data_IF_853160806623
#
_entry.id   IF_853160806623
#
_cell.length_a   1.000
_cell.length_b   1.000
_cell.length_c   1.000
_cell.angle_alpha   90.00
_cell.angle_beta   90.00
_cell.angle_gamma   90.00
#
_symmetry.space_group_name_H-M   'P 1'
#
loop_
_entity.id
_entity.type
_entity.pdbx_description
1 polymer ?
#
# COMPACT_ATOMS: atom_id res chain seq x y z
N UNK A 1 -55.50 -64.33 20.18
CA UNK A 1 -54.36 -64.53 19.48
C UNK A 1 -53.70 -63.84 19.15
N UNK A 2 -53.24 -62.69 19.65
CA UNK A 2 -53.08 -60.98 19.15
C UNK A 2 -52.64 -60.30 20.22
N UNK A 3 -51.42 -60.84 21.07
CA UNK A 3 -50.79 -59.60 22.52
C UNK A 3 -50.02 -60.25 22.70
N UNK A 4 -49.18 -60.72 21.67
CA UNK A 4 -47.50 -61.20 21.81
C UNK A 4 -46.47 -60.80 21.15
N UNK A 5 -46.76 -59.87 19.91
CA UNK A 5 -45.67 -59.35 19.42
C UNK A 5 -45.91 -57.32 19.58
N UNK A 6 -46.23 -56.91 20.27
CA UNK A 6 -45.89 -55.88 20.47
C UNK A 6 -44.76 -54.94 20.97
N UNK A 7 -44.16 -56.01 22.48
CA UNK A 7 -43.27 -55.71 22.97
C UNK A 7 -42.44 -55.75 22.50
N UNK A 8 -42.26 -56.11 21.94
CA UNK A 8 -40.84 -57.28 20.87
C UNK A 8 -40.23 -56.14 19.99
N UNK A 9 -41.38 -55.87 19.15
CA UNK A 9 -40.64 -54.46 18.18
C UNK A 9 -40.38 -53.35 18.77
N UNK A 10 -41.14 -52.84 19.76
CA UNK A 10 -40.81 -51.64 20.83
C UNK A 10 -39.37 -51.53 21.21
N UNK A 11 -39.05 -52.64 21.79
CA UNK A 11 -37.69 -53.37 22.06
C UNK A 11 -36.52 -53.03 21.52
N UNK A 12 -36.39 -53.33 19.98
CA UNK A 12 -35.54 -53.32 18.85
C UNK A 12 -35.78 -51.91 18.64
N UNK A 13 -36.64 -51.31 18.57
CA UNK A 13 -36.24 -50.08 17.96
C UNK A 13 -35.83 -48.65 18.46
N UNK A 14 -36.34 -48.96 20.06
CA UNK A 14 -35.29 -48.25 20.62
C UNK A 14 -34.03 -48.12 21.13
N UNK A 15 -33.45 -49.59 21.29
CA UNK A 15 -31.72 -50.12 20.92
C UNK A 15 -31.44 -49.79 19.56
N UNK A 16 -32.07 -49.26 18.68
CA UNK A 16 -31.48 -48.56 17.75
C UNK A 16 -31.25 -46.97 17.68
N UNK A 17 -32.31 -47.16 17.85
CA UNK A 17 -32.24 -45.32 17.92
C UNK A 17 -31.38 -44.98 19.19
N UNK A 18 -31.37 -45.22 20.48
CA UNK A 18 -30.59 -45.04 21.51
C UNK A 18 -28.37 -45.01 20.66
N UNK A 19 -28.32 -46.36 19.95
CA UNK A 19 -27.08 -46.62 19.55
C UNK A 19 -26.59 -45.69 18.26
N UNK A 20 -27.86 -44.92 17.20
CA UNK A 20 -27.53 -44.16 16.57
C UNK A 20 -27.32 -42.90 17.37
N UNK A 21 -28.14 -42.49 18.60
CA UNK A 21 -27.69 -41.35 19.07
C UNK A 21 -26.20 -41.17 19.67
N UNK A 22 -25.88 -42.17 19.93
CA UNK A 22 -24.37 -42.28 20.71
C UNK A 22 -23.46 -42.24 19.58
N UNK A 23 -23.86 -42.93 18.88
CA UNK A 23 -22.85 -42.94 17.43
C UNK A 23 -23.03 -41.37 17.11
N UNK A 24 -23.51 -40.52 17.11
CA UNK A 24 -23.84 -38.93 16.16
C UNK A 24 -23.20 -37.90 17.63
N UNK A 25 -23.30 -38.35 19.03
CA UNK A 25 -22.44 -37.62 19.75
C UNK A 25 -20.79 -37.82 19.85
N UNK A 26 -20.98 -39.25 19.37
CA UNK A 26 -19.10 -39.71 19.61
C UNK A 26 -18.49 -39.09 18.02
N UNK A 27 -19.59 -38.97 17.23
CA UNK A 27 -18.88 -38.13 16.19
C UNK A 27 -18.62 -36.73 15.54
N UNK A 28 -20.16 -36.43 16.94
CA UNK A 28 -20.15 -34.87 17.14
C UNK A 28 -18.66 -34.70 18.16
N UNK A 29 -18.41 -35.30 19.14
CA UNK A 29 -17.13 -34.82 20.15
C UNK A 29 -16.34 -35.55 19.34
N UNK A 30 -15.79 -36.30 18.41
CA UNK A 30 -14.94 -36.73 17.54
C UNK A 30 -14.49 -35.21 16.65
N UNK A 31 -15.86 -34.65 16.10
CA UNK A 31 -15.40 -33.90 14.96
C UNK A 31 -15.02 -32.12 15.55
N UNK A 32 -15.28 -31.98 17.35
CA UNK A 32 -15.04 -30.95 17.78
C UNK A 32 -13.62 -31.20 18.26
N UNK A 33 -13.40 -32.16 18.70
CA UNK A 33 -11.87 -33.12 19.04
C UNK A 33 -11.34 -32.82 18.07
N UNK A 34 -11.31 -33.24 16.69
CA UNK A 34 -10.37 -32.74 15.58
C UNK A 34 -10.21 -31.64 14.69
N UNK A 35 -11.55 -30.53 15.26
CA UNK A 35 -11.45 -29.00 14.45
C UNK A 35 -10.60 -28.81 16.06
N UNK A 36 -11.10 -28.79 17.06
CA UNK A 36 -9.77 -28.15 18.13
C UNK A 36 -8.42 -28.56 18.17
N UNK A 37 -8.16 -29.92 17.45
CA UNK A 37 -6.55 -30.75 17.40
C UNK A 37 -5.89 -30.26 15.42
N UNK A 38 -6.75 -29.60 14.87
CA UNK A 38 -6.75 -29.17 13.23
C UNK A 38 -7.42 -27.52 13.38
N UNK A 39 -6.34 -27.06 14.40
CA UNK A 39 -5.35 -25.95 13.87
C UNK A 39 -4.66 -26.19 13.14
N UNK A 40 -4.75 -26.85 11.74
CA UNK A 40 -3.58 -26.51 10.76
C UNK A 40 -2.78 -25.48 11.23
N UNK A 41 -1.72 -25.42 11.82
CA UNK A 41 -0.99 -24.79 11.85
C UNK A 41 -0.64 -24.07 10.85
N UNK A 42 -1.21 -23.03 9.70
CA UNK A 42 -0.89 -22.72 8.32
C UNK A 42 0.07 -22.10 8.31
N UNK A 43 0.66 -23.04 7.21
CA UNK A 43 2.14 -22.80 7.34
C UNK A 43 2.70 -21.37 7.30
N UNK A 44 3.42 -20.84 7.83
CA UNK A 44 3.62 -19.07 8.14
C UNK A 44 4.19 -18.85 6.65
N UNK A 45 3.56 -18.31 5.71
CA UNK A 45 3.76 -17.66 4.45
C UNK A 45 4.27 -16.54 4.39
N UNK A 46 5.62 -15.90 3.83
CA UNK A 46 6.05 -14.98 4.05
C UNK A 46 4.86 -13.67 3.81
N UNK A 47 3.88 -13.94 3.06
CA UNK A 47 2.55 -13.06 3.10
C UNK A 47 1.82 -12.77 4.41
N UNK A 48 1.62 -14.60 4.68
CA UNK A 48 0.87 -14.05 6.03
C UNK A 48 1.57 -13.61 7.28
N UNK A 49 2.79 -13.49 7.35
CA UNK A 49 3.87 -12.87 8.47
C UNK A 49 3.72 -11.40 7.97
N UNK A 50 3.90 -11.13 6.76
CA UNK A 50 4.17 -9.51 6.17
C UNK A 50 2.32 -8.84 6.76
N UNK A 51 1.28 -10.00 6.43
CA UNK A 51 0.19 -9.44 7.14
C UNK A 51 0.33 -9.35 8.36
N UNK A 52 0.58 -10.09 9.27
CA UNK A 52 0.28 -9.89 10.36
C UNK A 52 0.92 -9.03 10.95
N UNK A 53 1.95 -8.24 10.52
CA UNK A 53 2.85 -7.47 11.39
C UNK A 53 2.27 -5.83 10.63
N UNK A 54 1.70 -6.32 9.23
CA UNK A 54 0.99 -5.09 9.07
C UNK A 54 -0.33 -4.96 9.30
N UNK A 55 -1.37 -5.97 10.07
CA UNK A 55 -2.07 -5.45 10.71
C UNK A 55 -1.48 -5.07 12.24
N UNK A 56 -0.82 -5.58 12.90
CA UNK A 56 -0.41 -4.89 13.99
C UNK A 56 -0.02 -3.49 14.02
N UNK A 57 0.44 -2.63 12.80
CA UNK A 57 0.84 -1.75 12.72
C UNK A 57 -0.44 -1.02 12.32
N UNK A 58 -1.64 -1.33 11.56
CA UNK A 58 -2.37 -0.59 11.13
C UNK A 58 -3.51 -0.27 12.35
N UNK A 59 -3.23 -1.36 13.33
CA UNK A 59 -4.29 -1.43 14.62
C UNK A 59 -3.33 -0.14 15.35
N UNK A 60 -2.28 1.00 14.97
CA UNK A 60 -1.75 1.63 15.38
C UNK A 60 -1.71 2.86 15.08
N UNK A 61 -2.31 3.03 13.63
CA UNK A 61 -2.71 4.01 12.93
C UNK A 61 -4.07 5.20 13.29
N UNK A 62 -3.85 5.93 13.81
CA UNK A 62 -5.18 6.84 14.28
C UNK A 62 -5.61 7.15 12.67
N UNK A 63 -6.29 6.33 12.15
CA UNK A 63 -7.31 6.28 10.74
C UNK A 63 -8.54 6.83 11.15
N UNK A 64 -8.66 8.31 10.51
CA UNK A 64 -10.04 8.54 10.25
C UNK A 64 -10.74 7.61 9.15
N UNK A 65 -12.21 7.79 9.38
CA UNK A 65 -13.53 7.75 8.27
C UNK A 65 -13.03 6.96 7.22
N UNK A 66 -11.89 6.60 6.18
CA UNK A 66 -11.97 6.47 4.63
C UNK A 66 -12.09 5.17 4.80
N UNK A 67 -13.55 4.84 3.95
CA UNK A 67 -13.88 3.73 3.75
C UNK A 67 -13.31 2.74 2.69
N UNK A 68 -11.73 2.43 3.11
CA UNK A 68 -11.16 1.56 2.26
C UNK A 68 -9.76 0.53 3.53
N UNK A 69 -9.38 -0.45 2.96
CA UNK A 69 -8.60 -1.59 4.45
C UNK A 69 -7.09 -0.98 3.94
N UNK A 70 -6.20 -0.48 5.06
CA UNK A 70 -4.88 -0.10 4.55
C UNK A 70 -4.33 -1.29 4.55
N UNK A 71 -4.59 -2.13 4.26
CA UNK A 71 -4.27 -3.92 4.81
C UNK A 71 -4.38 -4.31 2.85
N UNK A 72 -4.80 -3.61 2.02
CA UNK A 72 -5.18 -3.89 0.53
C UNK A 72 -3.74 -3.44 -0.03
N UNK A 73 -2.89 -2.93 0.28
CA UNK A 73 -1.75 -2.93 -0.18
C UNK A 73 -1.01 -4.03 -0.41
N UNK A 74 -1.18 -4.79 0.86
CA UNK A 74 0.10 -6.21 0.31
C UNK A 74 -0.79 -7.22 -0.56
N UNK A 75 0.49 -7.32 -0.91
CA UNK A 75 0.42 -7.90 -2.34
C UNK A 75 0.47 -7.25 -3.44
N UNK A 76 0.25 -6.34 -3.39
CA UNK A 76 -0.12 -4.71 -4.57
C UNK A 76 1.80 -4.30 -4.69
N UNK A 77 1.63 -3.81 -5.59
CA UNK A 77 3.10 -3.34 -6.73
C UNK A 77 3.22 -2.18 -5.77
N UNK A 78 3.34 -2.08 -4.40
CA UNK A 78 4.13 -0.80 -3.46
C UNK A 78 3.91 -2.08 -2.51
N UNK A 79 3.57 -3.60 -2.39
CA UNK A 79 3.95 -4.43 -1.44
C UNK A 79 5.61 -4.40 -1.48
N UNK A 80 6.53 -4.12 -1.07
CA UNK A 80 8.24 -4.99 -1.21
C UNK A 80 8.37 -5.83 -0.01
N UNK A 81 7.60 -5.98 0.66
CA UNK A 81 8.16 -7.37 1.20
C UNK A 81 7.95 -8.58 0.89
N UNK A 82 8.75 -9.38 0.77
CA UNK A 82 8.82 -10.60 0.13
C UNK A 82 8.69 -10.85 -1.76
N UNK A 83 9.05 -9.52 -2.10
CA UNK A 83 8.70 -9.31 -3.51
C UNK A 83 9.51 -10.08 -4.69
N UNK A 84 10.80 -10.56 -4.46
CA UNK A 84 11.46 -11.79 -5.50
C UNK A 84 10.70 -13.12 -5.41
N UNK A 85 9.88 -13.14 -4.08
CA UNK A 85 9.29 -14.67 -4.07
C UNK A 85 7.48 -14.48 -4.55
N UNK A 86 7.33 -12.94 -4.43
CA UNK A 86 6.07 -13.05 -5.12
C UNK A 86 6.10 -12.76 -6.42
N UNK A 87 6.97 -12.30 -7.12
CA UNK A 87 7.40 -12.24 -8.25
C UNK A 87 8.01 -13.14 -9.00
N UNK A 88 8.18 -14.18 -8.18
CA UNK A 88 8.83 -16.15 -8.92
C UNK A 88 10.40 -15.20 -9.53
N UNK A 89 11.24 -14.39 -8.83
CA UNK A 89 12.01 -13.71 -9.97
C UNK A 89 13.43 -14.58 -8.64
N UNK A 90 13.78 -14.96 -9.69
CA UNK A 90 15.06 -16.51 -9.16
C UNK A 90 16.37 -14.83 -9.47
N UNK A 91 16.32 -14.66 -10.36
CA UNK A 91 17.24 -13.22 -10.40
C UNK A 91 17.56 -12.23 -9.65
N UNK A 92 18.48 -11.87 -9.00
CA UNK A 92 18.53 -11.12 -7.80
C UNK A 92 18.10 -11.02 -6.40
N UNK A 93 17.44 -12.46 -6.22
CA UNK A 93 17.08 -12.98 -5.23
C UNK A 93 18.27 -13.03 -4.41
N UNK A 94 18.07 -11.99 -2.89
CA UNK A 94 18.87 -11.85 -1.49
C UNK A 94 19.88 -10.79 -2.08
N UNK A 95 19.77 -10.36 -3.39
CA UNK A 95 20.41 -8.63 -3.37
C UNK A 95 19.87 -7.43 -3.45
N UNK A 96 18.74 -7.67 -4.45
CA UNK A 96 18.25 -6.20 -4.70
C UNK A 96 18.38 -5.18 -3.83
N UNK A 97 17.13 -5.43 -2.45
CA UNK A 97 16.83 -4.54 -1.61
C UNK A 97 16.88 -5.26 -0.70
N UNK A 98 16.81 -4.78 0.82
CA UNK A 98 16.04 -5.17 2.29
C UNK A 98 15.03 -5.53 2.00
N UNK A 99 14.46 -6.80 2.88
CA UNK A 99 13.29 -7.06 3.13
C UNK A 99 13.11 -6.83 4.20
N UNK A 100 12.59 -6.00 4.91
CA UNK A 100 11.97 -5.52 5.95
C UNK A 100 11.14 -6.46 6.73
N UNK A 101 10.43 -7.19 5.61
CA UNK A 101 9.23 -8.19 6.60
C UNK A 101 7.70 -7.67 6.39
N UNK A 102 7.37 -6.28 5.84
CA UNK A 102 6.35 -5.74 5.83
C UNK A 102 5.79 -5.03 4.87
N UNK A 103 5.03 -4.44 4.56
CA UNK A 103 4.61 -3.74 3.26
C UNK A 103 4.91 -2.22 3.89
N UNK A 104 4.38 -2.05 5.08
CA UNK A 104 4.04 -0.21 5.72
C UNK A 104 5.66 0.31 6.12
N UNK A 105 6.31 0.20 6.19
CA UNK A 105 7.79 0.25 7.18
C UNK A 105 8.42 0.78 5.90
N UNK A 106 8.32 0.76 4.78
CA UNK A 106 8.90 1.72 3.46
C UNK A 106 8.30 2.49 3.34
N UNK A 107 7.01 3.36 3.82
CA UNK A 107 6.23 4.41 4.11
C UNK A 107 6.53 4.71 5.26
N UNK A 108 5.87 4.19 6.41
CA UNK A 108 5.76 4.76 7.78
C UNK A 108 6.59 4.53 8.90
N UNK A 109 7.05 4.89 9.67
CA UNK A 109 7.85 4.86 10.90
C UNK A 109 7.50 3.90 11.52
N UNK A 110 8.46 2.43 11.99
CA UNK A 110 7.85 1.37 12.57
C UNK A 110 7.10 1.88 14.06
N UNK A 111 6.03 1.29 14.84
CA UNK A 111 5.37 1.51 15.64
C UNK A 111 6.78 1.26 17.09
N UNK A 112 7.21 0.18 16.75
CA UNK A 112 8.33 -0.05 17.84
C UNK A 112 9.75 0.58 18.06
N UNK A 113 9.70 1.37 16.73
CA UNK A 113 10.60 2.42 16.96
C UNK A 113 10.25 3.68 17.95
N UNK A 114 10.42 3.19 19.29
CA UNK A 114 10.40 5.07 20.26
C UNK A 114 11.53 5.87 19.86
N UNK A 115 11.01 6.89 19.61
CA UNK A 115 12.07 8.36 19.19
C UNK A 115 12.87 8.23 17.66
N UNK A 116 12.13 9.54 17.00
CA UNK A 116 12.30 9.42 16.21
C UNK A 116 13.63 9.55 15.44
N UNK A 117 14.63 8.52 14.96
CA UNK A 117 15.94 9.10 14.47
C UNK A 117 15.12 9.70 13.61
N UNK A 118 15.90 11.05 14.03
CA UNK A 118 15.85 12.49 12.82
C UNK A 118 17.28 12.03 11.93
N UNK A 119 16.80 11.44 11.05
CA UNK A 119 17.74 11.42 9.46
C UNK A 119 17.68 12.86 9.39
N UNK A 120 19.16 13.41 8.93
CA UNK A 120 19.49 14.55 8.07
C UNK A 120 17.80 14.44 6.76
N UNK A 121 17.06 15.14 6.70
CA UNK A 121 16.15 15.26 5.04
C UNK A 121 15.04 14.51 5.22
N UNK A 122 14.79 13.64 6.49
CA UNK A 122 14.06 12.92 6.86
C UNK A 122 12.72 13.50 6.58
N UNK A 123 11.41 13.00 5.45
CA UNK A 123 10.27 13.32 5.63
C UNK A 123 9.44 13.64 6.85
N UNK A 124 9.14 14.60 7.32
CA UNK A 124 8.12 14.72 8.59
C UNK A 124 7.21 13.72 8.42
N UNK A 125 7.09 12.98 9.50
CA UNK A 125 5.93 11.74 9.49
C UNK A 125 6.35 10.21 8.56
N UNK A 126 7.63 10.65 7.93
CA UNK A 126 7.40 9.20 7.33
C UNK A 126 8.63 8.62 7.04
N UNK A 127 8.53 7.33 7.17
CA UNK A 127 9.84 6.70 7.19
C UNK A 127 11.13 7.02 6.15
N UNK A 128 11.08 7.63 5.26
CA UNK A 128 11.67 8.21 3.78
C UNK A 128 12.17 9.57 4.33
N UNK A 129 12.99 9.53 3.66
CA UNK A 129 13.96 10.77 3.26
C UNK A 129 13.87 11.75 1.61
N UNK A 130 13.99 13.11 1.74
CA UNK A 130 13.74 13.70 0.35
C UNK A 130 14.93 14.18 0.10
N UNK A 131 15.16 13.38 -1.15
CA UNK A 131 16.00 14.10 -2.41
C UNK A 131 16.64 15.04 -2.47
N UNK A 132 17.93 15.63 -2.41
CA UNK A 132 18.21 17.27 -2.62
C UNK A 132 17.03 17.71 -3.95
N UNK A 133 16.37 19.15 -3.45
CA UNK A 133 15.67 19.70 -3.95
C UNK A 133 16.02 20.93 -5.20
N UNK A 134 17.80 20.70 -5.04
CA UNK A 134 18.59 21.42 -6.69
C UNK A 134 18.61 20.45 -7.75
N UNK A 135 18.17 19.06 -7.33
CA UNK A 135 18.08 17.80 -8.87
C UNK A 135 17.19 18.38 -9.28
N UNK A 136 16.05 18.87 -8.53
CA UNK A 136 14.27 18.86 -9.71
C UNK A 136 14.77 20.17 -10.56
N UNK A 137 14.04 20.06 -11.96
CA UNK A 137 13.56 20.87 -12.44
C UNK A 137 12.38 21.28 -12.70
N UNK A 138 11.47 21.98 -12.25
CA UNK A 138 9.74 22.01 -11.72
C UNK A 138 9.44 22.19 -12.91
N UNK A 139 7.75 22.30 -13.07
CA UNK A 139 6.89 22.89 -14.45
C UNK A 139 7.06 24.26 -14.77
N UNK A 140 7.87 23.96 -16.15
CA UNK A 140 7.85 25.10 -17.14
C UNK A 140 7.06 25.26 -18.60
N UNK A 141 5.91 25.59 -18.37
CA UNK A 141 5.12 25.86 -19.28
C UNK A 141 4.01 26.64 -19.59
N UNK A 142 3.80 27.32 -20.97
CA UNK A 142 2.69 28.47 -20.93
C UNK A 142 2.10 28.78 -20.73
N UNK A 143 0.95 27.40 -20.50
CA UNK A 143 -0.09 27.27 -20.02
C UNK A 143 -0.54 26.83 -18.39
N UNK A 144 0.44 26.88 -17.91
CA UNK A 144 1.06 26.74 -16.38
C UNK A 144 0.49 28.13 -15.69
N UNK A 145 -0.61 28.41 -15.12
CA UNK A 145 -0.20 29.56 -14.69
C UNK A 145 -0.20 29.26 -12.63
N UNK A 146 -0.23 28.25 -12.10
CA UNK A 146 0.36 28.20 -10.89
C UNK A 146 1.21 28.51 -10.48
N UNK A 147 2.37 28.95 -9.44
CA UNK A 147 3.13 28.73 -8.56
C UNK A 147 3.81 27.52 -7.87
N UNK A 148 4.66 26.12 -8.83
CA UNK A 148 5.32 25.21 -8.56
C UNK A 148 6.20 25.78 -7.31
N UNK A 149 6.38 25.45 -5.97
CA UNK A 149 7.44 25.55 -5.36
C UNK A 149 8.50 24.19 -4.86
N UNK A 150 9.28 24.20 -3.98
CA UNK A 150 9.67 22.66 -3.50
C UNK A 150 8.57 22.57 -3.77
N UNK A 151 8.39 20.54 -4.06
CA UNK A 151 7.62 19.66 -3.99
C UNK A 151 7.60 19.67 -1.91
N UNK A 152 6.31 19.08 -1.95
CA UNK A 152 6.04 19.21 -0.51
C UNK A 152 6.47 17.64 0.18
N UNK A 153 5.91 17.42 1.52
CA UNK A 153 6.20 16.08 1.97
C UNK A 153 5.40 15.34 1.34
N UNK A 154 4.14 15.24 1.12
CA UNK A 154 3.52 14.24 -0.09
C UNK A 154 4.01 13.99 -0.98
N UNK A 155 4.09 14.75 -2.16
CA UNK A 155 4.61 14.40 -3.26
C UNK A 155 6.29 14.05 -2.85
N UNK A 156 6.93 14.27 -2.15
CA UNK A 156 8.39 14.02 -1.89
C UNK A 156 8.09 12.74 -1.36
N UNK A 157 7.30 11.92 -0.67
CA UNK A 157 7.29 10.53 -0.14
C UNK A 157 6.99 9.70 -1.53
N UNK A 158 6.77 10.24 -2.39
CA UNK A 158 6.19 9.48 -3.64
C UNK A 158 7.78 9.16 -4.72
N UNK A 159 7.92 10.48 -4.82
CA UNK A 159 9.44 10.95 -5.11
C UNK A 159 10.60 10.56 -4.74
N UNK A 160 10.39 9.88 -3.37
CA UNK A 160 11.87 9.38 -2.78
C UNK A 160 11.80 7.66 -3.40
N UNK A 161 10.84 7.26 -3.88
CA UNK A 161 11.48 6.13 -4.48
C UNK A 161 11.51 6.20 -6.27
N UNK A 162 10.26 6.97 -7.02
CA UNK A 162 9.86 7.30 -8.36
C UNK A 162 11.08 7.99 -8.94
N UNK A 163 11.58 9.24 -8.27
CA UNK A 163 12.88 10.03 -8.89
C UNK A 163 13.88 8.77 -9.55
N UNK A 164 14.33 8.11 -9.02
CA UNK A 164 15.12 7.05 -9.12
C UNK A 164 17.05 7.65 -8.52
N UNK A 165 16.98 8.63 -7.69
CA UNK A 165 17.97 9.37 -7.35
C UNK A 165 18.30 8.41 -5.85
N UNK A 166 17.81 7.15 -5.27
CA UNK A 166 17.76 6.84 -3.94
C UNK A 166 16.91 5.11 -3.68
N UNK A 167 17.84 4.60 -3.40
CA UNK A 167 17.39 2.62 -3.38
C UNK A 167 15.83 2.85 -2.56
N UNK A 168 14.92 2.29 -3.00
CA UNK A 168 13.75 1.27 -3.05
C UNK A 168 13.45 0.76 -1.23
N UNK A 169 14.21 0.80 -0.94
CA UNK A 169 14.65 0.11 0.84
C UNK A 169 15.23 1.08 1.63
N UNK A 170 15.59 2.49 1.25
CA UNK A 170 16.29 3.16 2.31
C UNK A 170 15.14 3.85 2.79
N UNK A 171 15.26 3.21 4.16
CA UNK A 171 14.41 3.81 5.38
C UNK A 171 15.35 4.54 6.34
N UNK A 172 14.39 5.56 7.16
CA UNK A 172 15.21 6.13 8.22
C UNK A 172 15.56 5.25 9.37
N UNK A 173 14.23 4.17 9.49
CA UNK A 173 13.82 3.04 10.38
C UNK A 173 13.70 2.24 10.13
N UNK A 174 14.58 1.18 10.52
CA UNK A 174 14.60 -0.29 10.25
C UNK A 174 13.50 -0.98 11.42
N UNK A 175 12.51 -1.65 11.12
CA UNK A 175 11.87 -2.58 11.86
C UNK A 175 12.73 -2.90 13.00
N UNK A 176 12.45 -3.14 14.62
CA UNK A 176 13.03 -4.27 15.49
C UNK A 176 13.91 -5.26 15.43
N UNK A 177 12.86 -6.08 14.25
CA UNK A 177 12.80 -7.35 14.32
C UNK A 177 13.83 -7.72 12.88
N UNK A 178 14.39 -6.56 12.18
CA UNK A 178 15.36 -6.67 10.99
C UNK A 178 16.64 -7.11 11.62
N UNK A 179 17.17 -8.09 10.94
CA UNK A 179 18.64 -7.92 11.36
C UNK A 179 20.00 -7.76 10.52
N UNK A 180 20.41 -7.10 10.84
CA UNK A 180 21.72 -6.25 9.81
C UNK A 180 22.46 -7.32 8.90
N UNK A 181 22.46 -8.47 9.69
CA UNK A 181 23.16 -9.93 8.68
C UNK A 181 22.32 -10.01 7.10
N UNK A 182 21.44 -9.48 7.09
CA UNK A 182 20.18 -9.81 6.03
C UNK A 182 20.24 -8.26 5.06
N UNK A 183 21.40 -7.20 5.20
CA UNK A 183 21.37 -6.61 4.52
C UNK A 183 22.14 -7.07 3.22
N UNK A 184 21.09 -6.32 1.92
CA UNK A 184 21.56 -6.37 0.50
C UNK A 184 22.86 -5.69 0.00
N UNK A 185 23.40 -6.10 -1.14
CA UNK A 185 24.45 -5.50 -1.59
C UNK A 185 24.69 -4.94 -2.37
N UNK A 186 23.29 -4.45 -3.40
CA UNK A 186 22.75 -4.02 -4.26
C UNK A 186 21.95 -2.78 -4.25
N UNK A 187 21.07 -2.85 -3.14
CA UNK A 187 20.02 -1.46 -2.61
C UNK A 187 19.57 -0.75 -4.39
N UNK A 188 19.07 -1.22 -5.06
CA UNK A 188 18.08 -1.29 -6.30
C UNK A 188 17.23 0.84 -6.64
N UNK A 189 17.49 1.17 -7.26
CA UNK A 189 17.13 2.55 -7.64
C UNK A 189 16.20 2.14 -8.58
N UNK A 190 14.44 2.78 -8.47
CA UNK A 190 13.91 2.77 -9.65
C UNK A 190 14.13 3.73 -10.27
N UNK A 191 15.13 3.09 -11.59
CA UNK A 191 15.67 4.16 -12.59
C UNK A 191 16.40 3.74 -13.89
N UNK A 192 15.71 4.40 -14.87
CA UNK A 192 15.82 3.86 -16.23
C UNK A 192 17.59 3.48 -16.71
N UNK A 193 17.76 4.01 -15.82
CA UNK A 193 19.89 3.77 -16.45
C UNK A 193 20.33 1.95 -16.52
N UNK A 194 21.25 2.05 -16.85
CA UNK A 194 22.09 0.55 -17.25
C UNK A 194 23.26 0.59 -16.33
N UNK A 195 23.13 1.10 -15.26
CA UNK A 195 24.31 0.93 -13.76
C UNK A 195 23.92 -0.50 -12.90
N UNK A 196 24.98 -0.94 -12.95
CA UNK A 196 24.51 -2.14 -11.91
C UNK A 196 23.34 -2.02 -10.58
N UNK A 197 22.81 -0.79 -10.24
CA UNK A 197 22.45 -0.33 -9.02
C UNK A 197 20.81 0.17 -9.65
N UNK A 198 20.28 0.12 -10.78
CA UNK A 198 19.52 0.60 -11.87
C UNK A 198 18.46 -0.62 -12.13
N UNK A 199 17.00 -0.66 -11.73
CA UNK A 199 16.36 -1.90 -11.99
C UNK A 199 16.49 -1.86 -13.40
N UNK A 200 16.07 -0.50 -14.24
CA UNK A 200 16.34 -0.39 -15.70
C UNK A 200 17.04 -0.95 -16.75
N UNK A 201 18.12 -1.63 -16.09
CA UNK A 201 19.21 -2.08 -16.61
C UNK A 201 19.09 -3.72 -16.92
N UNK A 202 17.50 -4.61 -16.22
CA UNK A 202 17.51 -5.61 -16.58
C UNK A 202 15.52 -5.76 -16.51
N UNK A 203 14.63 -4.31 -16.20
CA UNK A 203 13.67 -3.52 -16.68
C UNK A 203 13.30 -3.18 -17.63
N UNK A 204 14.41 -3.55 -18.87
CA UNK A 204 14.22 -2.59 -20.09
C UNK A 204 12.48 -3.27 -20.71
N UNK A 205 12.11 -4.23 -20.82
CA UNK A 205 11.18 -4.71 -21.55
C UNK A 205 11.28 -5.62 -22.83
N UNK A 206 12.42 -6.45 -22.31
CA UNK A 206 12.93 -6.91 -22.96
C UNK A 206 13.50 -8.32 -22.44
N UNK A 207 14.19 -8.00 -21.45
CA UNK A 207 15.00 -8.69 -20.48
C UNK A 207 14.28 -9.06 -19.41
N UNK A 208 13.24 -7.61 -19.07
CA UNK A 208 12.53 -8.29 -17.88
C UNK A 208 11.39 -7.09 -18.39
N UNK A 209 9.95 -6.73 -17.51
CA UNK A 209 9.01 -6.35 -17.55
C UNK A 209 9.52 -4.72 -17.65
N UNK A 210 8.88 -3.83 -18.72
CA UNK A 210 9.76 -2.60 -18.65
C UNK A 210 9.45 -1.48 -17.23
N UNK A 211 9.67 -0.97 -17.09
CA UNK A 211 9.64 -0.20 -16.09
C UNK A 211 8.96 1.29 -16.77
N UNK A 212 8.86 1.67 -17.41
CA UNK A 212 8.00 2.34 -18.04
C UNK A 212 7.69 4.00 -17.01
N UNK A 213 6.34 4.78 -16.87
CA UNK A 213 6.53 5.61 -16.05
C UNK A 213 6.81 5.66 -15.02
N UNK A 214 6.70 4.30 -14.35
CA UNK A 214 7.23 4.17 -12.81
C UNK A 214 8.38 5.05 -12.70
N UNK A 215 9.28 5.13 -13.51
CA UNK A 215 10.70 6.01 -13.03
C UNK A 215 10.09 7.60 -13.53
N UNK A 216 9.81 8.41 -12.68
CA UNK A 216 9.13 9.81 -12.95
C UNK A 216 10.58 10.68 -13.31
N UNK A 217 11.22 10.49 -12.39
CA UNK A 217 12.91 11.33 -12.15
C UNK A 217 12.53 12.37 -11.62
N UNK A 218 13.34 13.32 -11.62
CA UNK A 218 13.86 14.77 -10.91
C UNK A 218 13.58 16.04 -12.06
N UNK A 219 12.69 15.79 -13.58
CA UNK A 219 12.35 16.84 -14.68
C UNK A 219 10.75 16.07 -14.39
N UNK A 220 10.53 17.12 -13.92
CA UNK A 220 8.79 17.33 -13.66
C UNK A 220 8.47 18.10 -14.83
N UNK A 221 9.35 18.69 -15.98
CA UNK A 221 8.56 19.57 -16.92
C UNK A 221 7.33 18.34 -17.70
N UNK A 222 7.63 17.36 -18.05
CA UNK A 222 6.51 16.56 -18.77
C UNK A 222 5.59 15.79 -17.89
N UNK A 223 5.66 16.01 -16.91
CA UNK A 223 4.51 15.09 -15.61
C UNK A 223 3.77 16.04 -15.12
N UNK A 224 2.25 15.75 -14.26
CA UNK A 224 1.66 16.97 -14.73
C UNK A 224 1.78 17.34 -12.92
N UNK A 225 1.54 18.85 -13.32
CA UNK A 225 2.02 19.70 -11.69
C UNK A 225 1.19 18.98 -10.10
N UNK A 226 2.12 18.77 -9.36
CA UNK A 226 1.78 18.69 -8.55
C UNK A 226 2.52 19.42 -6.94
N UNK A 227 2.26 19.42 -6.13
CA UNK A 227 2.91 20.68 -5.06
C UNK A 227 2.85 21.54 -5.56
N UNK A 228 1.28 22.18 -5.97
CA UNK A 228 0.99 23.18 -6.53
C UNK A 228 -0.68 23.41 -5.46
N UNK A 229 -0.41 24.68 -5.26
CA UNK A 229 -2.43 25.42 -4.27
C UNK A 229 -2.97 25.16 -5.26
N UNK A 230 -4.50 25.04 -4.81
CA UNK A 230 -5.57 24.17 -5.68
C UNK A 230 -5.96 26.00 -5.42
N UNK A 231 -5.88 26.03 -6.63
CA UNK A 231 -6.33 27.39 -7.25
C UNK A 231 -7.60 28.02 -7.13
N UNK A 232 -8.64 27.10 -6.81
CA UNK A 232 -9.93 27.55 -6.43
C UNK A 232 -9.74 28.03 -4.74
N UNK A 233 -9.12 27.43 -3.93
CA UNK A 233 -8.88 27.98 -2.66
C UNK A 233 -8.15 29.48 -2.51
N UNK A 234 -9.12 30.25 -0.85
CA UNK A 234 -8.70 31.02 -0.50
C UNK A 234 -9.25 32.71 -0.73
N UNK A 235 -8.89 33.40 0.51
CA UNK A 235 -9.53 34.80 0.30
C UNK A 235 -8.50 35.55 -0.63
N UNK A 236 -8.65 35.70 -1.71
CA UNK A 236 -8.61 36.63 -2.86
C UNK A 236 -8.53 36.18 -4.19
N UNK A 237 -8.79 34.72 -4.24
CA UNK A 237 -8.97 33.89 -5.91
C UNK A 237 -9.84 34.94 -6.22
N UNK A 238 -9.54 35.42 -7.56
CA UNK A 238 -10.01 36.45 -8.42
C UNK A 238 -11.38 35.31 -8.96
N UNK A 239 -12.28 36.07 -9.18
CA UNK A 239 -13.78 36.06 -9.48
C UNK A 239 -13.99 34.61 -10.77
N UNK A 240 -12.96 34.95 -11.51
CA UNK A 240 -12.60 34.28 -12.61
C UNK A 240 -12.02 32.64 -11.90
N UNK A 241 -11.37 33.02 -11.06
CA UNK A 241 -10.51 31.36 -10.57
C UNK A 241 -11.61 30.63 -9.91
N UNK A 242 -12.42 31.38 -9.14
CA UNK A 242 -13.66 30.74 -8.22
C UNK A 242 -14.51 30.12 -8.97
N UNK A 243 -14.92 30.65 -10.45
CA UNK A 243 -15.75 30.44 -11.32
C UNK A 243 -15.25 29.15 -12.27
N UNK A 244 -13.93 28.61 -12.63
CA UNK A 244 -12.98 27.89 -13.23
C UNK A 244 -12.92 26.65 -12.84
N UNK A 245 -13.34 26.38 -11.09
CA UNK A 245 -12.76 25.32 -10.20
C UNK A 245 -13.94 24.82 -9.27
N UNK A 246 -14.03 23.79 -9.33
CA UNK A 246 -14.86 23.53 -8.26
C UNK A 246 -14.78 23.46 -7.06
N UNK A 247 -15.72 23.57 -5.84
CA UNK A 247 -15.06 23.76 -4.86
C UNK A 247 -15.55 22.21 -4.11
N UNK A 248 -14.04 22.07 -3.49
CA UNK A 248 -14.47 20.90 -2.57
C UNK A 248 -15.88 20.76 -1.44
N UNK A 249 -15.86 20.01 -0.84
CA UNK A 249 -16.86 19.41 -0.18
C UNK A 249 -16.70 19.96 1.22
N UNK A 250 -15.40 19.12 1.75
CA UNK A 250 -14.70 19.70 2.95
C UNK A 250 -13.03 19.96 2.23
N UNK A 251 -12.27 20.14 4.06
CA UNK A 251 -11.11 20.75 3.95
C UNK A 251 -9.97 18.77 3.58
N UNK A 252 -11.09 18.01 3.31
CA UNK A 252 -9.76 17.06 2.69
C UNK A 252 -10.12 16.75 1.25
N UNK A 253 -11.35 17.14 0.59
CA UNK A 253 -11.33 17.12 -1.22
C UNK A 253 -12.88 16.71 -1.43
N UNK A 254 -13.10 16.45 -2.57
CA UNK A 254 -13.99 15.90 -3.13
C UNK A 254 -15.14 15.04 -3.01
N UNK A 255 -16.62 14.78 -3.23
CA UNK A 255 -16.94 13.75 -3.25
C UNK A 255 -16.64 12.31 -3.96
N UNK A 256 -16.37 12.18 -4.72
CA UNK A 256 -15.50 11.69 -6.01
C UNK A 256 -14.31 10.94 -5.30
N UNK A 257 -13.84 11.11 -4.30
CA UNK A 257 -12.84 10.89 -3.49
C UNK A 257 -11.65 11.50 -3.62
N UNK A 258 -11.09 11.90 -5.27
CA UNK A 258 -9.96 13.19 -4.94
C UNK A 258 -9.85 13.83 -3.74
N UNK A 259 -8.82 14.28 -3.47
CA UNK A 259 -8.35 14.92 -1.85
C UNK A 259 -7.39 16.32 -2.11
N UNK A 260 -7.28 16.67 -1.38
CA UNK A 260 -6.38 18.18 -1.15
C UNK A 260 -5.82 17.56 -0.19
N UNK A 261 -4.33 17.92 0.02
CA UNK A 261 -3.51 17.92 1.21
C UNK A 261 -3.20 19.33 1.58
N UNK A 262 -3.78 19.96 2.77
CA UNK A 262 -3.43 21.24 3.39
C UNK A 262 -4.06 22.48 1.79
N UNK A 263 -4.61 22.33 1.32
CA UNK A 263 -4.90 22.96 -0.28
C UNK A 263 -4.14 22.57 -1.28
N UNK A 264 -3.28 21.39 -0.98
CA UNK A 264 -2.69 21.27 -1.91
C UNK A 264 -2.96 20.39 -3.15
N UNK A 265 -2.96 20.52 -4.33
CA UNK A 265 -2.71 19.05 -5.12
C UNK A 265 -1.54 18.30 -5.18
N UNK A 266 -1.38 17.00 -4.80
CA UNK A 266 -0.45 16.78 -4.60
C UNK A 266 -0.43 15.14 -5.89
N UNK A 267 0.54 13.88 -5.35
CA UNK A 267 0.89 12.51 -5.99
C UNK A 267 -0.69 12.01 -5.01
N UNK A 268 -1.01 12.12 -4.01
CA UNK A 268 -1.70 11.61 -3.50
C UNK A 268 -3.39 12.16 -3.40
N UNK A 269 -3.12 13.26 -4.41
CA UNK A 269 -5.01 13.76 -4.76
C UNK A 269 -5.41 13.10 -5.24
N UNK A 270 -4.65 12.52 -6.36
CA UNK A 270 -5.57 11.35 -7.30
C UNK A 270 -4.86 9.71 -7.22
N UNK A 271 -3.62 9.64 -6.37
CA UNK A 271 -3.57 8.11 -6.13
C UNK A 271 -4.09 8.00 -4.49
N UNK A 272 -4.40 6.78 -4.53
CA UNK A 272 -4.56 5.75 -3.29
C UNK A 272 -3.56 4.87 -3.17
N UNK A 273 -2.88 4.57 -2.80
CA UNK A 273 -1.25 3.62 -2.33
C UNK A 273 -2.87 2.13 -1.77
N UNK A 274 -3.13 2.57 -0.86
CA UNK A 274 -4.15 1.53 -0.26
C UNK A 274 -5.19 1.11 -1.01
N UNK A 275 -5.58 1.98 -2.01
CA UNK A 275 -6.82 1.08 -2.93
C UNK A 275 -5.94 0.33 -4.37
N UNK A 276 -5.00 -0.68 -4.13
CA UNK A 276 -4.53 -1.05 -5.21
C UNK A 276 -5.01 -1.88 -6.78
N UNK A 277 -6.47 -2.22 -5.76
CA UNK A 277 -7.36 -2.71 -7.05
C UNK A 277 -7.84 -1.50 -8.01
N UNK A 278 -7.38 -0.39 -7.99
CA UNK A 278 -7.84 0.64 -9.14
C UNK A 278 -6.53 1.15 -9.83
N UNK A 279 -6.28 0.91 -11.30
CA UNK A 279 -5.23 1.32 -12.20
C UNK A 279 -4.88 1.93 -11.54
N UNK A 280 -3.39 2.31 -11.72
CA UNK A 280 -2.32 3.29 -10.80
C UNK A 280 -2.70 3.53 -9.91
N UNK A 281 -3.77 3.42 -8.97
CA UNK A 281 -4.06 3.62 -7.93
C UNK A 281 -4.93 4.80 -7.69
N UNK A 282 -5.72 4.98 -8.65
CA UNK A 282 -6.44 6.78 -9.35
C UNK A 282 -7.91 6.47 -8.38
N UNK A 283 -8.16 7.57 -7.35
CA UNK A 283 -8.94 7.96 -6.93
C UNK A 283 -10.51 7.70 -7.51
N UNK A 284 -10.25 8.00 -8.76
CA UNK A 284 -11.42 7.99 -9.23
C UNK A 284 -11.02 7.62 -11.23
N UNK A 285 -11.73 7.37 -11.84
CA UNK A 285 -11.17 7.15 -13.46
C UNK A 285 -10.93 8.44 -14.12
N UNK A 286 -9.80 8.41 -15.03
CA UNK A 286 -8.71 8.90 -15.39
C UNK A 286 -9.59 10.26 -16.08
N UNK A 287 -11.07 10.47 -16.47
CA UNK A 287 -11.83 11.06 -17.56
C UNK A 287 -12.25 12.10 -16.40
N UNK A 288 -12.47 11.73 -15.33
CA UNK A 288 -13.19 12.24 -14.06
C UNK A 288 -11.88 13.15 -13.35
N UNK A 289 -10.76 12.78 -13.47
CA UNK A 289 -9.93 13.93 -12.67
C UNK A 289 -9.91 15.00 -12.74
N UNK A 290 -9.67 15.49 -13.96
CA UNK A 290 -10.11 16.89 -14.69
C UNK A 290 -10.82 17.86 -14.15
N UNK A 291 -11.94 16.87 -14.41
CA UNK A 291 -13.28 17.57 -14.34
C UNK A 291 -13.78 17.89 -12.64
N UNK A 292 -12.76 17.28 -11.89
CA UNK A 292 -13.52 16.59 -10.44
C UNK A 292 -12.88 18.46 -9.81
N UNK A 293 -11.85 18.90 -10.10
CA UNK A 293 -11.40 20.07 -10.05
C UNK A 293 -11.83 21.33 -10.68
N UNK A 294 -11.87 20.91 -11.95
CA UNK A 294 -12.39 21.74 -13.13
C UNK A 294 -13.58 22.08 -13.31
N UNK A 295 -14.26 23.40 -13.56
CA UNK A 295 -15.64 23.61 -13.89
C UNK A 295 -15.44 24.29 -15.10
N UNK A 296 -16.14 23.63 -16.20
CA UNK A 296 -16.02 24.13 -17.66
C UNK A 296 -17.25 24.80 -17.71
#
# INVERSE_FOLDING_TARGET
>A
MADRNIGLIAVTLIGVWWSVAIMAEVQGDLKDRLNVSLTVSEKETPESIARKKAVAHAETMDQPEFGWNPLDIIGSKHDLSALNKRAGAKAMEGVAYDDYGYACVYCHVPPEVDGKRDAPQQIAGWNRIRSDMRDYTLYSTRTFKSTAKIPNEITMLCLSCHDGTMAVDQVVNTPRAWKSGEKMTLHMKINSGNDLDHCGLCHDGFTAHHLGNRHIGTDMRRNHPVSIRYPGLGVGASDSLQMAFNSPIDEFGFANGVRLFDGFVECASCHNVHEPSKVKFLRVKPEYLCITCHSY
#
